data_IF_098773342144
#
_entry.id   IF_098773342144
#
_cell.length_a   1.000
_cell.length_b   1.000
_cell.length_c   1.000
_cell.angle_alpha   90.00
_cell.angle_beta   90.00
_cell.angle_gamma   90.00
#
_symmetry.space_group_name_H-M   'P 1'
#
loop_
_entity.id
_entity.type
_entity.pdbx_description
1 polymer ?
#
# COMPACT_ATOMS: atom_id res chain seq x y z
N UNK A 1 -12.06 -10.06 -3.11
CA UNK A 1 -12.16 -9.62 -1.28
C UNK A 1 -12.90 -8.64 -0.96
N UNK A 2 -14.09 -8.35 -1.05
CA UNK A 2 -14.36 -7.30 -0.66
C UNK A 2 -14.01 -6.23 -0.20
N UNK A 3 -13.77 -6.32 1.12
CA UNK A 3 -12.78 -5.42 2.33
C UNK A 3 -11.28 -5.07 1.82
N UNK A 4 -11.09 -5.64 0.59
CA UNK A 4 -10.04 -5.23 -0.14
C UNK A 4 -9.89 -3.95 -1.00
N UNK A 5 -11.32 -4.05 -1.41
CA UNK A 5 -11.64 -2.84 -2.07
C UNK A 5 -11.97 -1.47 -2.07
N UNK A 6 -11.32 -0.57 -3.03
CA UNK A 6 -11.03 0.67 -2.63
C UNK A 6 -12.59 1.20 -2.91
N UNK A 7 -13.38 1.85 -1.93
CA UNK A 7 -14.71 2.49 -2.31
C UNK A 7 -14.81 2.88 -3.35
N UNK A 8 -15.87 2.80 -4.06
CA UNK A 8 -15.77 3.41 -5.50
C UNK A 8 -16.06 5.19 -5.31
N UNK A 9 -16.42 5.57 -4.58
CA UNK A 9 -16.24 7.37 -4.54
C UNK A 9 -14.77 7.78 -4.13
N UNK A 10 -13.95 7.26 -3.53
CA UNK A 10 -12.67 7.48 -3.01
C UNK A 10 -11.65 7.98 -4.09
N UNK A 11 -10.80 9.04 -4.04
CA UNK A 11 -9.99 9.24 -5.63
C UNK A 11 -8.35 9.23 -4.76
N UNK A 12 -7.81 8.81 -5.76
CA UNK A 12 -6.33 9.42 -5.58
C UNK A 12 -5.69 10.45 -4.96
N UNK A 13 -5.20 10.41 -3.91
CA UNK A 13 -4.45 11.96 -3.32
C UNK A 13 -3.43 12.22 -3.43
N UNK A 14 -2.13 10.99 -3.47
CA UNK A 14 -0.83 11.01 -3.92
C UNK A 14 -0.65 9.63 -4.43
N UNK A 15 0.49 9.79 -5.10
CA UNK A 15 1.05 8.45 -6.26
C UNK A 15 2.98 8.40 -5.69
N UNK A 16 3.24 7.27 -5.51
CA UNK A 16 4.71 7.81 -5.15
C UNK A 16 5.53 7.51 -6.62
N UNK A 17 6.40 7.42 -6.56
CA UNK A 17 7.43 7.55 -7.84
C UNK A 17 7.48 6.24 -8.37
N UNK A 18 7.92 5.38 -9.01
CA UNK A 18 8.27 3.61 -9.49
C UNK A 18 9.49 3.65 -8.32
N UNK A 19 9.60 2.35 -7.37
CA UNK A 19 10.30 2.02 -6.87
C UNK A 19 11.46 1.66 -7.45
N UNK A 20 12.61 1.03 -7.53
CA UNK A 20 13.22 -0.59 -7.43
C UNK A 20 13.96 -1.08 -6.63
N UNK A 21 14.44 -2.07 -6.58
CA UNK A 21 14.84 -2.86 -5.32
C UNK A 21 16.11 -2.06 -4.78
N UNK A 22 16.44 -0.81 -5.71
CA UNK A 22 17.56 0.35 -5.14
C UNK A 22 17.17 1.44 -4.72
N UNK A 23 16.12 1.67 -5.11
CA UNK A 23 15.07 2.88 -4.48
C UNK A 23 13.99 2.95 -3.27
N UNK A 24 13.68 1.49 -2.75
CA UNK A 24 12.38 1.36 -2.36
C UNK A 24 12.42 1.84 -0.72
N UNK A 25 11.96 2.20 -0.18
CA UNK A 25 12.04 2.45 1.09
C UNK A 25 12.18 1.79 1.94
N UNK A 26 12.87 1.33 3.16
CA UNK A 26 13.08 0.14 3.97
C UNK A 26 11.87 -0.06 4.62
N UNK A 27 11.16 0.94 5.06
CA UNK A 27 10.06 0.87 5.87
C UNK A 27 9.08 -0.27 5.26
N UNK A 28 8.98 -0.34 3.98
CA UNK A 28 8.04 -1.07 3.22
C UNK A 28 8.62 -2.40 3.26
N UNK A 29 9.70 -3.02 3.81
CA UNK A 29 10.10 -4.29 3.78
C UNK A 29 10.31 -4.93 5.16
N UNK A 30 9.28 -4.07 5.86
CA UNK A 30 9.16 -4.22 7.50
C UNK A 30 7.94 -4.04 7.55
N UNK A 31 7.05 -4.55 8.95
CA UNK A 31 5.70 -4.73 9.57
C UNK A 31 5.43 -3.06 9.21
N UNK A 32 4.79 -3.08 8.51
CA UNK A 32 4.51 -1.12 9.05
C UNK A 32 2.48 -1.16 8.11
N UNK A 33 2.16 0.02 8.55
CA UNK A 33 0.14 -0.13 8.26
C UNK A 33 -0.09 1.26 7.24
N UNK A 34 -1.35 0.86 6.42
CA UNK A 34 -1.69 2.11 6.03
C UNK A 34 -2.27 3.18 6.89
N UNK A 35 -2.21 4.77 6.86
CA UNK A 35 -3.15 5.32 7.42
C UNK A 35 -4.41 5.29 7.39
N UNK A 36 -4.93 5.85 8.71
CA UNK A 36 -6.39 5.96 8.78
C UNK A 36 -7.17 6.30 7.77
N UNK A 37 -8.32 5.66 7.31
CA UNK A 37 -8.84 6.60 6.24
C UNK A 37 -8.15 6.56 4.69
N UNK A 38 -6.83 5.52 4.73
CA UNK A 38 -6.74 5.40 3.12
C UNK A 38 -6.50 4.05 2.59
N UNK A 39 -6.84 4.15 1.64
CA UNK A 39 -5.88 2.77 1.10
C UNK A 39 -5.05 3.07 0.08
N UNK A 40 -4.15 1.91 0.48
CA UNK A 40 -2.88 2.41 -0.43
C UNK A 40 -2.76 0.94 -1.64
N UNK A 41 -2.69 1.45 -2.92
CA UNK A 41 -2.89 0.53 -4.22
C UNK A 41 -1.30 0.47 -5.01
N UNK A 42 -0.81 -0.82 -4.42
CA UNK A 42 0.42 -1.05 -5.21
C UNK A 42 0.13 -1.50 -6.62
N UNK A 43 1.05 -1.01 -7.44
CA UNK A 43 0.83 -1.29 -8.75
C UNK A 43 2.37 -1.47 -9.38
N UNK A 44 2.28 -3.21 -9.90
CA UNK A 44 3.70 -3.61 -10.16
C UNK A 44 3.59 -3.23 -11.49
N UNK A 45 4.92 -2.63 -12.38
CA UNK A 45 4.76 -2.68 -13.91
C UNK A 45 6.43 -3.67 -14.53
N UNK A 46 7.04 -3.91 -13.44
CA UNK A 46 7.65 -5.23 -14.03
C UNK A 46 8.30 -5.88 -12.82
N UNK A 47 8.49 -6.84 -13.30
CA UNK A 47 9.41 -8.63 -12.24
C UNK A 47 7.77 -8.66 -11.03
N UNK A 48 8.17 -8.55 -9.68
CA UNK A 48 6.59 -9.43 -8.84
C UNK A 48 7.45 -8.98 -7.56
N UNK A 49 6.11 -8.26 -6.78
CA UNK A 49 6.05 -8.25 -5.50
C UNK A 49 5.28 -8.95 -4.76
N UNK A 50 5.59 -8.98 -3.85
CA UNK A 50 4.87 -10.37 -3.17
C UNK A 50 4.69 -9.30 -1.47
N UNK A 51 3.01 -9.08 -1.44
CA UNK A 51 2.33 -8.37 -0.14
C UNK A 51 1.88 -9.65 0.72
N UNK A 52 2.34 -8.99 2.02
CA UNK A 52 2.40 -9.99 3.60
C UNK A 52 1.26 -9.30 4.10
N UNK A 53 0.60 -9.47 4.77
CA UNK A 53 -0.71 -8.89 5.72
C UNK A 53 -0.21 -9.69 6.69
N UNK A 54 -0.56 -8.81 8.02
CA UNK A 54 -0.58 -9.46 9.17
C UNK A 54 -2.01 -9.11 10.02
N UNK A 55 -2.03 -10.16 10.89
CA UNK A 55 -3.17 -9.62 12.12
C UNK A 55 -3.10 -8.71 12.92
N UNK A 56 -1.70 -8.74 13.34
CA UNK A 56 -1.30 -7.41 13.90
C UNK A 56 0.25 -6.88 14.07
N UNK A 57 0.64 -5.58 14.27
CA UNK A 57 1.85 -5.71 14.38
C UNK A 57 3.13 -6.91 15.18
N UNK A 58 2.60 -7.45 15.82
CA UNK A 58 3.69 -8.48 16.25
C UNK A 58 3.90 -9.58 15.60
N UNK A 59 2.43 -9.78 14.71
CA UNK A 59 2.57 -11.54 14.24
C UNK A 59 3.43 -11.63 12.90
N UNK A 60 4.11 -12.52 13.52
CA UNK A 60 5.20 -13.27 12.69
C UNK A 60 4.94 -13.72 11.54
N UNK A 61 3.64 -14.63 11.36
CA UNK A 61 2.86 -15.66 10.05
C UNK A 61 2.10 -14.49 9.43
N UNK A 62 2.68 -14.52 8.22
CA UNK A 62 1.04 -13.56 7.63
C UNK A 62 -0.22 -14.01 7.55
N UNK A 63 -1.30 -13.40 7.45
CA UNK A 63 -2.88 -14.11 7.19
C UNK A 63 -2.71 -14.09 5.70
N UNK A 64 -2.13 -13.41 4.88
CA UNK A 64 -2.78 -13.13 3.82
C UNK A 64 -0.93 -13.01 2.60
N UNK A 65 -1.22 -13.16 1.68
CA UNK A 65 -0.01 -13.75 0.83
C UNK A 65 -0.71 -13.40 -0.41
N UNK A 66 -0.23 -12.57 -1.25
CA UNK A 66 -0.47 -11.96 -2.21
C UNK A 66 0.66 -11.95 -3.25
N UNK A 67 0.76 -12.56 -4.22
CA UNK A 67 1.83 -12.30 -5.32
C UNK A 67 0.83 -11.57 -6.63
N UNK A 68 1.60 -10.13 -6.76
CA UNK A 68 1.88 -9.15 -7.32
C UNK A 68 2.24 -9.16 -8.85
N UNK A 69 2.16 -9.58 -10.16
CA UNK A 69 3.21 -9.59 -11.10
C UNK A 69 3.22 -8.37 -11.94
N UNK A 70 3.35 -8.17 -12.77
CA UNK A 70 3.72 -7.11 -14.00
C UNK A 70 2.20 -6.53 -14.11
N UNK A 71 1.59 -5.71 -14.56
CA UNK A 71 0.32 -5.47 -15.20
C UNK A 71 -0.67 -5.77 -14.23
N UNK A 72 -0.04 -5.95 -12.99
CA UNK A 72 -1.45 -6.37 -11.93
C UNK A 72 -1.45 -5.23 -10.41
N UNK A 73 -2.44 -5.49 -10.05
CA UNK A 73 -2.35 -4.34 -8.42
C UNK A 73 -2.98 -5.19 -7.39
N UNK A 74 -2.62 -4.90 -6.07
CA UNK A 74 -3.32 -5.18 -5.18
C UNK A 74 -3.76 -3.38 -4.20
N UNK A 75 -4.63 -4.56 -3.15
CA UNK A 75 -5.20 -2.74 -2.29
C UNK A 75 -4.65 -3.65 -0.69
N UNK A 76 -3.79 -2.59 -0.06
CA UNK A 76 -3.97 -2.85 1.16
C UNK A 76 -4.72 -1.56 1.78
N UNK A 77 -5.94 -2.27 2.83
CA UNK A 77 -7.22 -1.69 3.44
C UNK A 77 -6.42 -0.16 4.56
N UNK A 78 -6.87 0.45 5.36
CA UNK A 78 -6.98 1.17 5.92
C UNK A 78 -5.89 0.63 7.14
N UNK A 79 -4.72 1.00 7.79
CA UNK A 79 -4.35 0.34 9.39
C UNK A 79 -4.47 -0.96 9.13
N UNK A 80 -4.15 -1.98 7.68
CA UNK A 80 -3.60 -3.18 8.31
C UNK A 80 -2.04 -3.49 7.99
N UNK A 81 -1.98 -3.99 8.85
CA UNK A 81 -0.22 -4.19 9.52
C UNK A 81 0.08 -5.16 7.77
N UNK A 82 1.29 -4.77 7.32
CA UNK A 82 2.13 -5.60 5.72
C UNK A 82 2.94 -5.20 5.79
N UNK A 83 3.92 -5.81 4.88
CA UNK A 83 5.33 -5.99 4.27
C UNK A 83 5.54 -6.65 3.03
N UNK A 84 6.44 -6.20 2.28
CA UNK A 84 6.72 -6.67 1.10
C UNK A 84 7.89 -7.37 0.72
N UNK A 85 8.00 -7.81 -0.03
CA UNK A 85 9.15 -8.86 -0.74
C UNK A 85 8.97 -8.26 -2.42
N UNK A 86 10.11 -7.98 -2.95
CA UNK A 86 10.03 -7.78 -4.11
C UNK A 86 11.61 -8.62 -5.24
N UNK A 87 11.09 -8.85 -6.51
CA UNK A 87 12.11 -9.76 -7.05
C UNK A 87 13.34 -7.95 -7.54
N UNK A 88 14.61 -8.97 -8.04
CA UNK A 88 15.56 -8.15 -8.44
C UNK A 88 15.31 -7.06 -9.34
N UNK A 89 14.35 -7.28 -10.43
CA UNK A 89 13.99 -6.90 -11.63
C UNK A 89 12.57 -5.71 -11.21
N UNK A 90 12.06 -5.81 -10.13
CA UNK A 90 10.39 -5.52 -9.53
C UNK A 90 10.81 -3.54 -9.63
N UNK A 91 9.18 -3.32 -10.54
CA UNK A 91 9.80 -1.90 -10.20
C UNK A 91 7.63 -1.84 -9.95
N UNK A 92 7.33 -0.89 -8.72
CA UNK A 92 6.28 -0.83 -8.92
C UNK A 92 5.99 0.69 -8.10
N UNK A 93 4.60 1.27 -7.87
CA UNK A 93 4.22 2.21 -7.17
C UNK A 93 3.01 2.26 -6.18
N UNK A 94 3.07 3.34 -5.60
CA UNK A 94 1.76 3.01 -4.61
C UNK A 94 0.50 4.44 -5.25
N UNK A 95 -0.35 3.86 -5.25
CA UNK A 95 -1.19 5.43 -5.21
C UNK A 95 -2.42 4.77 -3.52
N UNK A 96 -2.47 6.06 -3.24
CA UNK A 96 -3.03 6.44 -1.96
C UNK A 96 -4.31 7.34 -2.40
N UNK A 97 -5.33 6.30 -1.68
CA UNK A 97 -6.39 6.43 -2.23
C UNK A 97 -7.72 6.92 -0.90
N UNK A 98 -8.28 8.14 -0.96
CA UNK A 98 -9.30 8.33 -0.01
C UNK A 98 -10.37 8.73 0.10
N UNK A 99 -11.26 9.05 0.47
CA UNK A 99 -12.49 9.81 0.44
C UNK A 99 -12.69 11.21 0.07
N UNK A 100 -12.91 12.19 -0.76
CA UNK A 100 -12.90 13.19 -0.85
C UNK A 100 -12.64 13.87 0.79
N UNK A 101 -13.84 14.16 1.34
CA UNK A 101 -14.17 14.72 2.30
C UNK A 101 -13.04 14.67 3.55
N UNK A 102 -12.91 13.44 3.30
CA UNK A 102 -11.78 12.75 4.37
C UNK A 102 -10.44 13.77 4.22
N UNK A 103 -10.08 13.78 2.73
CA UNK A 103 -9.23 13.71 2.22
C UNK A 103 -8.62 15.52 2.64
N UNK A 104 -10.17 16.32 2.52
CA UNK A 104 -9.49 17.48 3.31
C UNK A 104 -9.33 17.81 4.83
N UNK A 105 -9.63 17.29 5.64
CA UNK A 105 -9.68 16.48 6.76
C UNK A 105 -8.21 16.26 7.01
N UNK A 106 -7.56 15.39 6.40
CA UNK A 106 -6.15 14.83 6.19
C UNK A 106 -5.05 15.79 5.62
N UNK A 107 -5.37 16.61 5.31
CA UNK A 107 -4.37 17.47 4.32
C UNK A 107 -4.45 18.95 5.53
N UNK A 108 -5.99 19.32 6.29
CA UNK A 108 -5.85 20.13 7.03
C UNK A 108 -4.86 19.78 8.25
N UNK A 109 -5.05 18.58 8.97
CA UNK A 109 -3.95 17.91 9.98
C UNK A 109 -2.26 17.91 9.90
N UNK A 110 -2.42 17.70 8.44
CA UNK A 110 -0.62 17.56 8.14
C UNK A 110 -0.48 19.02 7.87
N UNK A 111 -1.28 20.19 7.62
CA UNK A 111 -0.28 21.66 7.96
C UNK A 111 -0.13 21.83 9.17
N UNK A 112 -0.82 21.28 10.33
CA UNK A 112 -0.62 21.78 11.49
C UNK A 112 0.34 21.07 12.41
N UNK A 113 0.84 19.59 11.94
CA UNK A 113 1.52 19.31 12.65
C UNK A 113 3.00 19.97 12.26
#
# INVERSE_FOLDING_TARGET
MSHMRIPKEWTIQRSTPFFTKQTVPAVLLTHHNTAQGVFGQLCVMEGTVTYYGFANEEATEAEQVVVITAGQFATSPPQYWHCIEMSDDAQFNINFWSDRDKRNEVMFHAKTE
#
